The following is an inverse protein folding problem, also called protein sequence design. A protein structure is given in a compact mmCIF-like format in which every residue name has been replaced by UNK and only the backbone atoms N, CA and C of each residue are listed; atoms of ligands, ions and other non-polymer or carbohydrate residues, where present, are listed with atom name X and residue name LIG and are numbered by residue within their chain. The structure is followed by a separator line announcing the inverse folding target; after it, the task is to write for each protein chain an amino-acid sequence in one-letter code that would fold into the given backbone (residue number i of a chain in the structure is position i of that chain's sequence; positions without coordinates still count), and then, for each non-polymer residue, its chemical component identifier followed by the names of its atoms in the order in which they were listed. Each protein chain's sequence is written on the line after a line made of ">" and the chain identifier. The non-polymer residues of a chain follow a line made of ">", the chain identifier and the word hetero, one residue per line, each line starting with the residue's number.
data_IF_818703200418
#
_entry.id   IF_818703200418
#
_cell.length_a   1.000
_cell.length_b   1.000
_cell.length_c   1.000
_cell.angle_alpha   90.00
_cell.angle_beta   90.00
_cell.angle_gamma   90.00
#
_symmetry.space_group_name_H-M   'P 1'
#
loop_
_entity.id
_entity.type
_entity.pdbx_description
1 polymer ?
#
# COMPACT_ATOMS: atom_id res chain seq x y z
N UNK A 1 27.59 -3.11 -36.97
CA UNK A 1 28.82 -2.86 -36.70
C UNK A 1 28.77 -2.72 -35.18
N UNK A 2 30.09 -3.27 -34.75
CA UNK A 2 29.72 -3.89 -32.98
C UNK A 2 30.21 -2.35 -32.26
N UNK A 3 29.65 -1.70 -31.29
CA UNK A 3 30.00 -0.96 -30.83
C UNK A 3 29.71 -2.01 -29.11
N UNK A 4 30.64 -2.46 -28.55
CA UNK A 4 30.85 -3.41 -27.66
C UNK A 4 30.76 -1.67 -26.14
N UNK A 5 29.65 -2.30 -25.57
CA UNK A 5 29.40 -1.20 -24.34
C UNK A 5 29.98 -1.83 -23.39
N UNK A 6 31.45 -2.17 -23.06
CA UNK A 6 32.20 -1.90 -21.49
C UNK A 6 31.55 -1.09 -20.76
N UNK A 7 30.68 -1.51 -20.18
CA UNK A 7 30.41 -0.47 -18.82
C UNK A 7 31.54 -0.77 -17.62
N UNK A 8 32.15 0.08 -17.36
CA UNK A 8 33.12 0.31 -16.30
C UNK A 8 32.20 0.17 -15.11
N UNK A 9 32.54 -1.28 -14.60
CA UNK A 9 32.99 -1.10 -13.18
C UNK A 9 32.02 -1.45 -12.24
N UNK A 10 30.82 -1.43 -12.04
CA UNK A 10 29.68 -1.22 -11.03
C UNK A 10 29.41 -2.81 -10.82
N UNK A 11 29.80 -3.82 -9.81
CA UNK A 11 29.04 -5.05 -9.90
C UNK A 11 28.84 -4.88 -7.92
N UNK A 12 27.88 -5.18 -7.84
CA UNK A 12 27.45 -6.29 -6.14
C UNK A 12 28.78 -7.14 -6.20
N UNK A 13 29.90 -6.78 -5.05
CA UNK A 13 30.69 -7.54 -5.04
C UNK A 13 30.43 -8.30 -3.47
N UNK A 14 30.34 -9.44 -3.58
CA UNK A 14 29.81 -10.32 -2.08
C UNK A 14 31.53 -11.55 -2.04
N UNK A 15 31.92 -11.44 -0.38
CA UNK A 15 32.67 -12.54 -0.38
C UNK A 15 32.76 -13.02 1.04
N UNK A 16 32.55 -14.02 1.34
CA UNK A 16 32.54 -15.27 2.01
C UNK A 16 31.29 -14.96 2.31
N UNK A 17 30.06 -15.36 1.53
CA UNK A 17 28.84 -15.74 2.05
C UNK A 17 28.92 -17.17 2.35
N UNK A 18 28.35 -16.81 3.48
CA UNK A 18 28.28 -18.55 4.58
C UNK A 18 26.71 -18.31 5.63
N UNK A 19 25.78 -17.77 4.44
CA UNK A 19 24.39 -18.10 5.17
C UNK A 19 24.03 -19.18 5.10
N UNK A 20 23.07 -20.06 6.13
CA UNK A 20 22.57 -21.56 5.92
C UNK A 20 23.71 -22.44 5.49
N UNK A 21 23.55 -23.04 4.48
CA UNK A 21 24.17 -23.95 3.53
C UNK A 21 25.83 -23.05 2.62
N UNK A 22 25.53 -21.86 2.45
CA UNK A 22 27.07 -21.35 1.73
C UNK A 22 27.84 -21.81 2.45
N UNK A 23 28.96 -22.15 1.16
CA UNK A 23 30.26 -22.24 1.66
C UNK A 23 31.23 -21.38 1.57
N UNK A 24 31.45 -20.03 1.80
CA UNK A 24 32.28 -19.07 2.05
C UNK A 24 32.22 -18.37 0.42
N UNK A 25 31.05 -18.39 -0.07
CA UNK A 25 31.31 -18.28 -1.45
C UNK A 25 31.30 -16.43 -2.19
N UNK A 26 32.16 -16.63 -2.51
CA UNK A 26 32.69 -15.79 -3.55
C UNK A 26 32.29 -15.28 -4.63
N UNK A 27 31.66 -13.81 -4.84
CA UNK A 27 30.68 -13.54 -6.21
C UNK A 27 30.69 -12.15 -6.47
N UNK A 28 30.79 -11.92 -7.60
CA UNK A 28 30.53 -10.48 -8.59
C UNK A 28 29.39 -10.72 -9.10
N UNK A 29 28.14 -9.91 -8.73
CA UNK A 29 27.18 -9.68 -10.24
C UNK A 29 26.80 -8.22 -10.39
N UNK A 30 26.92 -8.41 -11.81
CA UNK A 30 27.07 -7.01 -12.78
C UNK A 30 25.86 -6.04 -12.59
N UNK A 31 25.90 -4.62 -12.21
CA UNK A 31 24.48 -3.95 -11.87
C UNK A 31 24.50 -3.73 -13.05
N UNK A 32 22.62 -3.70 -13.25
CA UNK A 32 21.76 -3.07 -14.36
C UNK A 32 21.78 -4.02 -15.85
N UNK A 33 22.28 -5.68 -14.99
CA UNK A 33 21.38 -6.68 -16.05
C UNK A 33 20.42 -7.44 -14.98
N UNK A 34 20.22 -8.63 -16.14
CA UNK A 34 19.47 -9.18 -15.44
C UNK A 34 20.06 -10.53 -15.33
N UNK A 35 19.99 -10.76 -14.10
CA UNK A 35 21.37 -11.84 -13.51
C UNK A 35 19.82 -13.24 -13.21
N UNK A 36 20.30 -14.43 -13.36
CA UNK A 36 19.41 -15.57 -13.29
C UNK A 36 20.41 -16.08 -12.43
N UNK A 37 20.34 -16.78 -11.46
CA UNK A 37 20.39 -17.71 -10.37
C UNK A 37 19.53 -19.00 -10.55
N UNK A 38 20.47 -19.95 -10.95
CA UNK A 38 19.92 -21.44 -11.20
C UNK A 38 20.74 -22.81 -10.46
N UNK A 39 20.25 -24.00 -10.29
CA UNK A 39 20.51 -24.66 -9.47
C UNK A 39 19.31 -25.93 -9.10
N UNK A 40 20.12 -26.72 -8.82
CA UNK A 40 19.56 -27.80 -8.28
C UNK A 40 18.39 -27.51 -6.59
N UNK A 41 17.41 -28.16 -6.33
CA UNK A 41 16.61 -27.94 -4.79
C UNK A 41 18.17 -27.90 -3.79
N UNK A 42 17.75 -27.39 -3.27
CA UNK A 42 18.87 -26.99 -1.72
C UNK A 42 20.25 -26.47 -2.33
N UNK A 43 20.83 -25.96 -3.30
CA UNK A 43 22.16 -25.45 -3.39
C UNK A 43 22.23 -24.34 -3.22
N UNK A 44 21.42 -23.62 -2.21
CA UNK A 44 21.94 -22.52 -1.44
C UNK A 44 21.28 -21.08 -2.41
N UNK A 45 20.38 -21.48 -3.47
CA UNK A 45 19.91 -20.11 -4.49
C UNK A 45 19.41 -19.28 -3.45
N UNK A 46 18.39 -19.28 -2.36
CA UNK A 46 17.46 -18.77 -1.78
C UNK A 46 18.19 -18.18 -0.56
N UNK A 47 19.11 -19.21 -0.04
CA UNK A 47 20.13 -18.21 0.91
C UNK A 47 21.00 -17.43 0.44
N UNK A 48 21.32 -17.38 -1.19
CA UNK A 48 22.19 -16.52 -1.56
C UNK A 48 21.13 -14.97 -1.98
N UNK A 49 20.22 -15.28 -2.51
CA UNK A 49 19.10 -13.88 -3.05
C UNK A 49 18.51 -13.25 -1.82
N UNK A 50 17.72 -14.12 -1.33
CA UNK A 50 16.88 -13.86 -0.40
C UNK A 50 17.36 -13.75 1.15
N UNK A 51 18.22 -14.62 1.54
CA UNK A 51 18.40 -14.50 2.92
C UNK A 51 20.26 -13.98 3.08
N UNK A 52 20.35 -13.38 2.55
CA UNK A 52 21.80 -12.88 2.11
C UNK A 52 22.02 -11.10 1.32
N UNK A 53 21.69 -11.24 0.26
CA UNK A 53 21.63 -10.23 -1.03
C UNK A 53 20.15 -9.34 -0.48
N UNK A 54 18.97 -9.85 -0.30
CA UNK A 54 17.76 -9.44 -0.36
C UNK A 54 18.24 -8.43 1.11
N UNK A 55 18.11 -9.39 1.91
CA UNK A 55 18.71 -9.02 3.48
C UNK A 55 19.08 -7.72 3.52
N UNK A 56 20.96 -7.62 2.77
CA UNK A 56 21.56 -6.92 3.27
C UNK A 56 21.14 -5.59 2.16
N UNK A 57 20.68 -5.50 0.81
CA UNK A 57 19.85 -4.41 -0.17
C UNK A 57 18.95 -3.26 1.39
N UNK A 58 17.78 -4.53 1.98
CA UNK A 58 16.85 -4.01 2.47
C UNK A 58 17.58 -3.30 4.21
N UNK A 59 18.47 -3.93 4.94
CA UNK A 59 18.77 -3.25 5.80
C UNK A 59 19.92 -2.09 5.88
N UNK A 60 20.77 -2.13 5.00
CA UNK A 60 21.41 -1.10 4.68
C UNK A 60 20.43 0.52 4.04
N UNK A 61 19.37 0.27 3.43
CA UNK A 61 18.24 1.30 3.05
C UNK A 61 17.49 1.40 4.62
N UNK A 62 17.31 0.52 5.21
CA UNK A 62 16.66 0.87 6.33
C UNK A 62 17.76 1.72 7.09
N UNK A 63 18.90 1.63 7.59
CA UNK A 63 19.83 1.95 8.07
C UNK A 63 20.34 3.72 7.61
N UNK A 64 19.82 3.91 6.49
CA UNK A 64 19.55 5.63 5.91
C UNK A 64 18.28 6.51 6.69
N UNK A 65 17.15 6.17 7.21
CA UNK A 65 16.28 6.50 8.02
C UNK A 65 16.67 7.00 8.99
N UNK A 66 16.30 7.97 10.02
CA UNK A 66 16.38 8.73 11.21
C UNK A 66 16.15 7.74 12.10
N UNK A 67 16.84 7.58 13.30
CA UNK A 67 17.10 6.62 14.44
C UNK A 67 15.67 5.93 14.93
N UNK A 68 14.37 7.39 14.73
CA UNK A 68 13.01 6.98 15.14
C UNK A 68 12.64 6.08 13.94
N UNK A 69 12.33 6.82 12.91
CA UNK A 69 11.52 6.04 11.40
C UNK A 69 12.14 4.31 12.14
N UNK A 70 13.38 4.12 12.00
CA UNK A 70 13.71 2.55 12.25
C UNK A 70 13.36 1.78 13.67
N UNK A 71 12.74 2.54 14.60
CA UNK A 71 11.67 1.30 15.57
C UNK A 71 10.37 1.15 14.82
N UNK A 72 9.96 1.38 13.52
CA UNK A 72 8.53 1.17 13.55
C UNK A 72 9.04 0.24 11.93
N UNK A 73 10.60 0.11 11.61
CA UNK A 73 10.08 -0.91 10.26
C UNK A 73 11.19 -2.15 10.77
N UNK A 74 11.05 -2.95 10.00
CA UNK A 74 10.90 -4.25 10.12
C UNK A 74 12.90 -4.49 10.05
N UNK A 75 13.41 -4.95 10.80
CA UNK A 75 15.26 -5.19 11.19
C UNK A 75 15.03 -6.25 10.36
N UNK A 76 16.05 -6.68 9.11
CA UNK A 76 16.53 -7.79 8.53
C UNK A 76 17.70 -7.90 9.34
N UNK A 77 18.30 -9.19 10.13
CA UNK A 77 19.08 -9.71 10.58
C UNK A 77 20.53 -9.24 9.42
N UNK A 78 21.44 -9.35 10.07
CA UNK A 78 22.68 -9.02 9.11
C UNK A 78 22.85 -10.72 8.61
N UNK A 79 23.24 -10.82 7.70
CA UNK A 79 23.27 -11.92 6.99
C UNK A 79 24.94 -12.50 7.31
N UNK A 80 25.21 -13.23 7.63
CA UNK A 80 26.54 -14.36 7.47
C UNK A 80 27.40 -14.26 6.27
N UNK A 81 28.08 -12.97 6.50
CA UNK A 81 28.96 -12.80 5.29
C UNK A 81 29.67 -11.97 5.31
N UNK A 82 31.12 -11.85 4.95
CA UNK A 82 32.05 -11.02 5.18
C UNK A 82 32.42 -9.79 4.95
N UNK A 83 31.93 -9.61 3.65
CA UNK A 83 31.57 -8.24 3.16
C UNK A 83 30.63 -8.58 1.82
N UNK A 84 29.92 -7.89 1.68
CA UNK A 84 29.43 -6.48 0.58
C UNK A 84 29.18 -5.91 -0.03
N UNK A 85 29.64 -5.00 -0.90
CA UNK A 85 30.16 -3.55 -1.76
C UNK A 85 28.91 -3.69 -2.66
N UNK A 86 28.34 -2.19 -2.89
CA UNK A 86 27.75 -2.46 -3.98
C UNK A 86 26.13 -2.46 -4.20
N UNK A 87 25.85 -2.93 -2.88
CA UNK A 87 24.10 -3.48 -3.05
C UNK A 87 23.19 -2.52 -3.14
N UNK A 88 22.59 -2.20 -3.49
CA UNK A 88 21.54 -1.04 -3.87
C UNK A 88 20.05 -1.17 -2.84
N UNK A 89 19.16 -0.32 -2.86
CA UNK A 89 18.70 -1.00 -1.96
C UNK A 89 17.36 -2.20 -2.73
N UNK A 90 16.79 -3.10 -1.78
CA UNK A 90 16.18 -4.06 -2.72
C UNK A 90 15.04 -4.81 -2.33
N UNK A 91 14.29 -4.77 -3.37
CA UNK A 91 12.64 -5.79 -3.45
C UNK A 91 13.06 -6.94 -3.85
N UNK A 92 12.09 -7.65 -2.81
CA UNK A 92 12.13 -8.78 -3.09
C UNK A 92 10.14 -8.81 -3.54
N UNK A 93 10.62 -9.76 -4.76
CA UNK A 93 9.27 -10.39 -5.11
C UNK A 93 8.94 -11.77 -5.22
N UNK A 94 8.93 -12.64 -4.26
CA UNK A 94 8.73 -14.11 -3.99
C UNK A 94 6.98 -14.29 -3.97
N UNK A 95 7.00 -15.62 -3.98
CA UNK A 95 5.39 -16.40 -4.26
C UNK A 95 5.01 -16.39 -2.42
N UNK A 96 4.31 -15.61 -2.09
CA UNK A 96 4.13 -15.65 -0.89
C UNK A 96 2.69 -15.53 -0.99
N UNK A 97 2.01 -16.34 -0.49
CA UNK A 97 0.31 -16.75 -0.81
C UNK A 97 -0.54 -15.95 -0.12
N UNK A 98 -0.79 -15.05 -1.08
CA UNK A 98 -1.61 -13.96 -0.86
C UNK A 98 -2.65 -13.99 0.43
N UNK A 99 -2.59 -12.87 1.50
CA UNK A 99 -3.32 -13.08 2.55
C UNK A 99 -4.95 -12.88 1.91
N UNK A 100 -6.14 -13.98 1.97
CA UNK A 100 -7.39 -13.83 1.59
C UNK A 100 -7.54 -13.04 2.68
N UNK A 101 -8.56 -12.14 2.43
CA UNK A 101 -9.30 -11.47 3.51
C UNK A 101 -10.60 -11.15 2.16
N UNK A 102 -11.49 -11.03 2.94
CA UNK A 102 -12.61 -11.02 2.53
C UNK A 102 -13.00 -9.61 2.26
N UNK A 103 -12.21 -8.07 2.06
CA UNK A 103 -12.16 -7.05 1.75
C UNK A 103 -10.94 -6.66 0.84
N UNK A 104 -9.80 -7.84 1.00
CA UNK A 104 -8.95 -7.60 -0.39
C UNK A 104 -9.76 -7.91 -1.91
N UNK A 105 -9.28 -7.31 -2.64
CA UNK A 105 -9.53 -7.79 -4.16
C UNK A 105 -8.01 -7.19 -4.75
N UNK A 106 -8.70 -7.17 -6.36
CA UNK A 106 -6.93 -6.63 -7.24
C UNK A 106 -7.23 -5.24 -7.71
N UNK A 107 -7.88 -4.22 -7.38
CA UNK A 107 -8.42 -3.25 -6.82
C UNK A 107 -7.64 -2.81 -5.88
N UNK A 108 -7.99 -3.53 -4.51
CA UNK A 108 -7.67 -2.51 -3.35
C UNK A 108 -6.01 -2.70 -3.36
N UNK A 109 -5.34 -4.11 -4.07
CA UNK A 109 -3.78 -4.26 -3.92
C UNK A 109 -3.54 -3.79 -4.69
N UNK A 110 -3.38 -3.15 -6.02
CA UNK A 110 -3.31 -2.20 -6.84
C UNK A 110 -3.45 -0.85 -6.56
N UNK A 111 -3.79 -0.37 -5.75
CA UNK A 111 -4.75 0.88 -5.19
C UNK A 111 -5.56 1.50 -6.29
N UNK A 112 -5.43 0.84 -7.36
CA UNK A 112 -6.69 1.67 -8.49
C UNK A 112 -7.81 1.99 -7.97
N UNK A 113 -8.55 0.92 -6.79
CA UNK A 113 -9.88 1.61 -5.92
C UNK A 113 -9.90 2.97 -5.62
N UNK A 114 -8.42 3.35 -5.04
CA UNK A 114 -8.43 4.66 -4.43
C UNK A 114 -7.99 5.73 -5.31
N UNK A 115 -7.65 5.38 -6.47
CA UNK A 115 -7.69 5.79 -7.82
C UNK A 115 -9.19 6.29 -8.35
N UNK A 116 -9.57 5.11 -8.29
CA UNK A 116 -11.07 5.45 -8.52
C UNK A 116 -11.81 5.78 -7.50
N UNK A 117 -12.01 5.62 -6.10
CA UNK A 117 -12.43 7.14 -5.55
C UNK A 117 -12.52 8.11 -5.86
N UNK A 118 -11.31 8.71 -6.04
CA UNK A 118 -11.07 9.78 -6.15
C UNK A 118 -11.48 10.36 -7.66
N UNK A 119 -11.74 9.68 -8.78
CA UNK A 119 -12.32 9.60 -9.46
C UNK A 119 -13.83 10.09 -9.65
N UNK A 120 -14.32 8.92 -8.98
CA UNK A 120 -16.05 8.79 -8.82
C UNK A 120 -16.11 9.68 -8.11
N UNK A 121 -15.23 10.60 -7.09
CA UNK A 121 -16.09 12.01 -5.98
C UNK A 121 -15.70 13.01 -7.09
N UNK A 122 -14.72 13.09 -8.03
CA UNK A 122 -14.84 14.48 -8.35
C UNK A 122 -15.67 14.68 -10.00
N UNK A 123 -15.82 13.12 -10.81
CA UNK A 123 -16.00 13.34 -12.09
C UNK A 123 -17.56 12.77 -12.32
N UNK A 124 -18.60 12.23 -10.95
CA UNK A 124 -19.56 11.23 -11.39
C UNK A 124 -20.78 12.65 -11.05
N UNK A 125 -21.62 12.02 -11.81
CA UNK A 125 -23.15 13.10 -11.70
C UNK A 125 -24.05 11.75 -10.62
N UNK A 126 -24.40 12.23 -9.54
CA UNK A 126 -25.16 11.67 -8.03
C UNK A 126 -27.11 11.51 -8.88
N UNK A 127 -27.01 9.85 -8.95
CA UNK A 127 -28.46 10.04 -9.33
C UNK A 127 -29.31 9.62 -8.00
N UNK A 128 -30.49 9.73 -7.85
CA UNK A 128 -31.40 8.84 -6.39
C UNK A 128 -31.72 7.64 -7.22
N UNK A 129 -30.90 6.07 -6.33
CA UNK A 129 -31.61 5.31 -5.99
C UNK A 129 -32.58 5.02 -6.43
N UNK A 130 -33.23 5.63 -5.91
CA UNK A 130 -35.54 4.73 -6.17
C UNK A 130 -35.98 5.49 -7.02
N UNK A 131 -35.71 7.31 -7.51
CA UNK A 131 -36.58 7.71 -8.59
C UNK A 131 -35.70 7.76 -9.77
N UNK A 132 -33.88 7.69 -10.29
CA UNK A 132 -33.55 8.04 -11.02
C UNK A 132 -32.99 9.31 -11.55
N UNK A 133 -34.06 10.53 -10.70
CA UNK A 133 -33.43 12.07 -10.49
C UNK A 133 -31.91 12.40 -10.22
N UNK A 134 -31.52 13.40 -11.23
CA UNK A 134 -30.31 13.76 -10.60
C UNK A 134 -29.98 14.26 -9.31
N UNK A 135 -29.34 13.90 -8.25
CA UNK A 135 -29.25 14.67 -6.59
C UNK A 135 -28.22 16.01 -7.03
N UNK A 136 -29.13 17.35 -6.57
CA UNK A 136 -28.86 18.55 -6.00
C UNK A 136 -28.40 18.84 -4.71
N UNK A 137 -28.02 19.65 -4.81
CA UNK A 137 -27.37 20.21 -3.18
C UNK A 137 -28.66 21.13 -3.21
N UNK A 138 -28.99 21.14 -1.59
CA UNK A 138 -30.38 21.75 -1.05
C UNK A 138 -29.72 22.90 -0.32
N UNK A 139 -30.57 23.35 0.03
CA UNK A 139 -30.63 24.55 0.89
C UNK A 139 -32.16 24.65 1.99
N UNK A 140 -31.77 25.38 2.81
CA UNK A 140 -33.11 25.56 4.10
C UNK A 140 -34.01 25.94 2.95
N UNK A 141 -33.90 26.99 2.33
CA UNK A 141 -35.42 27.06 1.21
C UNK A 141 -35.76 26.22 0.73
N UNK A 142 -35.24 25.53 -0.01
CA UNK A 142 -35.43 24.82 -0.99
C UNK A 142 -35.95 23.67 -0.52
N UNK A 143 -35.50 23.10 0.25
CA UNK A 143 -36.20 22.13 1.72
C UNK A 143 -37.51 22.89 2.05
N UNK A 144 -37.74 23.97 2.48
CA UNK A 144 -39.00 24.67 2.62
C UNK A 144 -39.63 24.97 1.89
N UNK A 145 -39.57 24.91 0.38
CA UNK A 145 -40.29 25.03 -0.66
C UNK A 145 -40.97 23.87 -0.75
N UNK A 146 -40.06 22.30 -0.66
CA UNK A 146 -40.18 21.43 -1.05
C UNK A 146 -41.34 20.27 0.04
N UNK A 147 -41.26 20.91 1.17
CA UNK A 147 -42.20 20.57 2.19
C UNK A 147 -43.58 21.12 2.17
N UNK A 148 -43.45 22.44 1.68
CA UNK A 148 -44.45 23.28 1.34
C UNK A 148 -45.24 22.10 0.50
N UNK A 149 -44.72 22.49 -0.90
CA UNK A 149 -45.42 21.62 -1.87
C UNK A 149 -45.77 20.31 -1.51
N UNK A 150 -45.42 19.00 -1.06
CA UNK A 150 -45.49 17.98 -0.64
C UNK A 150 -47.21 18.20 0.41
N UNK A 151 -46.69 19.49 1.24
CA UNK A 151 -47.92 19.35 2.51
C UNK A 151 -49.54 19.17 1.57
N UNK A 152 -48.92 20.41 0.93
CA UNK A 152 -49.67 21.25 -0.03
C UNK A 152 -50.73 20.30 -0.97
N UNK A 153 -49.87 18.92 -1.44
CA UNK A 153 -50.13 17.93 -2.42
C UNK A 153 -51.06 17.07 -1.24
N UNK A 154 -50.55 16.95 -0.28
CA UNK A 154 -51.01 16.31 0.70
C UNK A 154 -52.39 16.29 1.82
N UNK A 155 -53.18 17.99 1.20
CA UNK A 155 -54.76 18.55 2.00
C UNK A 155 -53.92 19.11 2.95
N UNK A 156 -52.68 19.95 3.05
CA UNK A 156 -51.74 20.77 4.12
C UNK A 156 -51.99 20.93 5.69
N UNK A 157 -51.57 19.19 5.92
CA UNK A 157 -51.74 18.69 7.13
C UNK A 157 -50.55 19.39 8.13
N UNK A 158 -50.93 19.51 9.54
CA UNK A 158 -50.04 20.30 10.67
C UNK A 158 -48.74 19.49 10.60
N UNK A 159 -47.44 20.39 10.14
CA UNK A 159 -46.60 19.66 10.58
C UNK A 159 -45.84 19.66 11.58
N UNK A 160 -45.12 18.62 11.90
CA UNK A 160 -44.01 18.69 13.47
C UNK A 160 -42.48 18.92 13.15
N UNK A 161 -41.87 19.59 12.96
CA UNK A 161 -40.60 19.42 12.19
C UNK A 161 -39.57 18.94 13.75
N UNK A 162 -39.16 17.65 14.02
CA UNK A 162 -38.12 17.51 15.37
C UNK A 162 -36.69 17.48 15.03
N UNK A 163 -36.08 17.98 15.80
CA UNK A 163 -34.51 17.58 15.49
C UNK A 163 -33.84 16.77 16.88
N UNK A 164 -33.19 16.25 16.56
CA UNK A 164 -32.52 15.07 17.70
C UNK A 164 -31.90 16.32 18.63
N UNK A 165 -31.97 16.04 20.14
CA UNK A 165 -31.24 16.90 21.01
C UNK A 165 -30.62 15.71 21.76
N UNK A 166 -29.08 16.09 21.27
CA UNK A 166 -28.76 15.07 22.48
C UNK A 166 -28.43 15.37 23.88
N UNK A 167 -28.86 14.92 24.37
CA UNK A 167 -29.27 14.38 26.03
C UNK A 167 -28.23 13.68 26.82
N UNK A 168 -27.92 14.77 27.72
CA UNK A 168 -26.28 14.35 28.90
C UNK A 168 -26.84 12.99 29.64
N UNK A 169 -25.88 12.04 29.78
CA UNK A 169 -26.30 11.42 30.97
C UNK A 169 -26.60 11.28 32.31
N UNK A 170 -26.38 13.15 32.02
CA UNK A 170 -26.59 13.47 34.04
C UNK A 170 -27.54 14.68 33.47
N UNK A 171 -28.51 14.72 32.12
CA UNK A 171 -29.81 15.66 32.49
C UNK A 171 -30.67 15.50 33.30
N UNK A 172 -30.84 15.83 34.46
CA UNK A 172 -32.54 15.80 35.09
C UNK A 172 -33.75 16.74 34.74
N UNK A 173 -34.99 15.98 34.89
CA UNK A 173 -36.22 16.83 34.12
C UNK A 173 -36.29 17.72 34.91
N UNK A 174 -35.69 18.45 36.47
CA UNK A 174 -35.46 18.91 36.99
C UNK A 174 -34.65 20.71 37.31
N UNK A 175 -33.74 20.64 36.10
CA UNK A 175 -32.41 21.59 35.40
C UNK A 175 -33.11 21.59 34.28
#
# INVERSE_FOLDING_TARGET
>A
MSKSAAGSGDAIRIRGASQNNLQGLDLDIPLNELVVVTGVSGSGKSSLVFDTLYAEGQRRYVETFSPYARQFLDRMDKPRVDRIEGVPPAIAIDQTNPVRTSRSTVGTMTELADHFKLLYARASHLVCRCCGEPVRRDTAASIADDLARRAHAAGDPRLVVCAPVPIPENFTEDE
#
